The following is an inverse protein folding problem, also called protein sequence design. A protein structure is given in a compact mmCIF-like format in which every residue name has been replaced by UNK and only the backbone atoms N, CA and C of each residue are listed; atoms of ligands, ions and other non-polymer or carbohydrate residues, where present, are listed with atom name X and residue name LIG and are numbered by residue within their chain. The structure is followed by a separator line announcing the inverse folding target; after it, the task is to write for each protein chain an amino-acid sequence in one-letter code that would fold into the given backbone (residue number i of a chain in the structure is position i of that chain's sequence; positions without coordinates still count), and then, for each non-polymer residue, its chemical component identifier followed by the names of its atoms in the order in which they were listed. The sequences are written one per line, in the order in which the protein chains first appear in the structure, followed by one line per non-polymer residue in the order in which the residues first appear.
data_IF_804222041288
#
_entry.id   IF_804222041288
#
_cell.length_a   1.000
_cell.length_b   1.000
_cell.length_c   1.000
_cell.angle_alpha   90.00
_cell.angle_beta   90.00
_cell.angle_gamma   90.00
#
_symmetry.space_group_name_H-M   'P 1'
#
loop_
_entity.id
_entity.type
_entity.pdbx_description
1 polymer ?
#
# COMPACT_ATOMS: atom_id res chain seq x y z
N UNK A 1 -8.86 -8.76 -6.04
CA UNK A 1 -9.55 -9.33 -4.88
C UNK A 1 -11.37 -9.51 -5.23
N UNK A 2 -11.91 -10.64 -4.87
CA UNK A 2 -13.32 -10.53 -4.80
C UNK A 2 -13.86 -9.49 -3.62
N UNK A 3 -15.07 -8.93 -3.74
CA UNK A 3 -15.89 -8.13 -2.69
C UNK A 3 -16.81 -9.19 -1.77
N UNK A 4 -16.60 -9.16 -0.72
CA UNK A 4 -17.28 -9.92 0.68
C UNK A 4 -18.37 -9.33 1.15
N UNK A 5 -18.49 -8.16 1.42
CA UNK A 5 -19.10 -7.39 2.47
C UNK A 5 -19.01 -6.37 2.32
N UNK A 6 -20.11 -5.27 2.79
CA UNK A 6 -19.93 -4.27 3.50
C UNK A 6 -20.14 -4.39 4.84
N UNK A 7 -19.27 -3.34 5.83
CA UNK A 7 -19.23 -3.01 6.78
C UNK A 7 -19.65 -1.34 7.73
N UNK A 8 -19.85 -0.91 8.17
CA UNK A 8 -20.29 0.31 8.68
C UNK A 8 -19.32 1.61 8.43
N UNK A 9 -17.87 1.20 8.67
CA UNK A 9 -16.66 1.54 8.82
C UNK A 9 -15.96 1.45 7.83
N UNK A 10 -16.23 0.68 6.48
CA UNK A 10 -15.45 -0.06 5.24
C UNK A 10 -15.80 -1.16 4.22
N UNK A 11 -15.35 -1.21 3.30
CA UNK A 11 -16.05 -2.43 2.34
C UNK A 11 -14.96 -3.57 2.18
N UNK A 12 -15.41 -4.80 2.48
CA UNK A 12 -14.01 -5.79 3.22
C UNK A 12 -14.26 -6.98 1.60
N UNK A 13 -13.06 -7.35 1.12
CA UNK A 13 -12.76 -8.13 0.68
C UNK A 13 -12.16 -9.17 0.57
N UNK A 14 -11.76 -10.11 -0.13
CA UNK A 14 -11.48 -11.09 0.13
C UNK A 14 -10.85 -12.34 -0.83
N UNK A 15 -10.03 -13.30 -0.97
CA UNK A 15 -9.04 -13.53 -0.24
C UNK A 15 -7.68 -13.57 -1.27
N UNK A 16 -6.76 -12.85 -0.71
CA UNK A 16 -5.36 -13.35 -1.18
C UNK A 16 -4.77 -14.41 -2.05
N UNK A 17 -4.55 -14.46 -2.82
CA UNK A 17 -4.27 -15.70 -3.60
C UNK A 17 -2.65 -16.61 -3.00
N UNK A 18 -2.50 -15.59 -2.21
CA UNK A 18 -0.51 -16.66 -1.54
C UNK A 18 -0.88 -16.86 0.00
N UNK A 19 -2.12 -16.25 0.49
CA UNK A 19 -1.66 -16.29 2.25
C UNK A 19 -3.21 -16.32 2.51
N UNK A 20 -4.29 -16.69 1.44
CA UNK A 20 -5.81 -16.59 2.02
C UNK A 20 -6.05 -15.02 3.23
N UNK A 21 -5.27 -13.90 2.94
CA UNK A 21 -5.69 -12.39 4.02
C UNK A 21 -7.07 -12.18 3.33
N UNK A 22 -7.19 -10.95 4.17
CA UNK A 22 -8.98 -10.35 3.77
C UNK A 22 -8.29 -8.85 3.80
N UNK A 23 -8.28 -8.22 2.84
CA UNK A 23 -8.43 -6.59 3.09
C UNK A 23 -9.75 -6.01 3.28
N UNK A 24 -9.65 -4.49 4.17
CA UNK A 24 -10.75 -3.77 3.73
C UNK A 24 -10.55 -1.79 3.63
N UNK A 25 -11.05 -1.68 2.75
CA UNK A 25 -11.29 -0.04 2.61
C UNK A 25 -11.54 0.52 3.37
N UNK A 26 -10.84 1.36 4.75
CA UNK A 26 -11.64 2.00 5.30
C UNK A 26 -11.65 3.30 5.34
N UNK A 27 -13.33 3.66 5.50
CA UNK A 27 -14.00 4.77 5.30
C UNK A 27 -13.12 6.28 5.20
N UNK A 28 -12.12 6.11 6.46
CA UNK A 28 -11.36 7.26 7.18
C UNK A 28 -10.46 7.37 6.33
N UNK A 29 -9.94 6.68 5.41
CA UNK A 29 -8.77 7.18 4.08
C UNK A 29 -9.52 6.79 2.80
N UNK A 30 -10.74 6.88 2.76
CA UNK A 30 -11.47 7.30 1.16
C UNK A 30 -11.75 8.87 1.47
N UNK A 31 -12.65 9.19 2.40
CA UNK A 31 -13.21 10.97 2.68
C UNK A 31 -12.49 11.09 4.29
N UNK A 32 -12.24 12.74 3.83
CA UNK A 32 -11.74 13.10 5.35
C UNK A 32 -12.89 13.42 6.64
N UNK A 33 -12.92 12.13 7.50
CA UNK A 33 -13.77 11.94 8.00
C UNK A 33 -12.95 12.29 9.82
N UNK A 34 -11.73 12.13 10.07
CA UNK A 34 -10.66 12.04 10.28
C UNK A 34 -9.57 13.35 10.49
N UNK A 35 -8.80 13.86 10.84
CA UNK A 35 -7.90 15.05 10.78
C UNK A 35 -6.37 13.84 10.69
N UNK A 36 -5.46 14.25 10.09
CA UNK A 36 -3.80 13.86 10.08
C UNK A 36 -4.40 12.29 9.14
N UNK A 37 -5.34 11.91 8.53
CA UNK A 37 -5.26 11.13 7.95
C UNK A 37 -5.04 11.21 6.44
N UNK A 38 -3.83 10.57 6.19
CA UNK A 38 -3.87 10.16 4.35
C UNK A 38 -5.07 9.96 3.50
N UNK A 39 -5.57 10.00 2.55
CA UNK A 39 -7.01 9.79 1.54
C UNK A 39 -6.07 9.35 0.12
N UNK A 40 -6.71 7.82 0.34
CA UNK A 40 -6.69 7.77 -1.37
C UNK A 40 -7.18 8.67 -2.50
N UNK A 41 -6.27 8.72 -3.38
CA UNK A 41 -6.67 9.45 -5.10
C UNK A 41 -7.81 9.26 -5.34
N UNK A 42 -8.93 10.09 -5.91
CA UNK A 42 -10.41 9.58 -6.57
C UNK A 42 -10.25 8.84 -7.87
N UNK A 43 -9.07 8.74 -8.13
CA UNK A 43 -8.65 7.80 -9.52
C UNK A 43 -8.16 6.39 -8.59
N UNK A 44 -8.24 5.99 -7.36
CA UNK A 44 -8.20 4.61 -6.62
C UNK A 44 -9.48 4.24 -6.26
N UNK A 45 -9.75 3.13 -6.99
CA UNK A 45 -10.84 2.90 -6.48
C UNK A 45 -10.92 1.59 -4.87
N UNK A 46 -12.05 1.41 -5.02
CA UNK A 46 -11.97 0.34 -3.23
C UNK A 46 -11.90 -1.09 -4.18
N UNK A 47 -11.95 -1.28 -5.17
CA UNK A 47 -11.08 -2.57 -5.75
C UNK A 47 -9.76 -2.12 -5.79
N UNK A 48 -9.08 -1.22 -6.93
CA UNK A 48 -7.57 -0.85 -6.57
C UNK A 48 -6.85 -1.19 -5.26
N UNK A 49 -7.47 -0.31 -4.29
CA UNK A 49 -6.96 -0.60 -3.30
C UNK A 49 -6.62 -2.21 -2.69
N UNK A 50 -7.54 -3.22 -2.98
CA UNK A 50 -7.16 -4.40 -2.34
C UNK A 50 -6.70 -5.22 -3.47
N UNK A 51 -6.74 -4.77 -4.48
CA UNK A 51 -5.40 -5.44 -5.81
C UNK A 51 -4.16 -5.11 -5.50
N UNK A 52 -4.05 -3.44 -5.05
CA UNK A 52 -2.45 -3.34 -4.12
C UNK A 52 -2.30 -3.70 -3.23
N UNK A 53 -3.03 -4.20 -2.35
CA UNK A 53 -2.72 -5.39 -1.00
C UNK A 53 -2.29 -6.91 -1.59
N UNK A 54 -3.28 -7.29 -2.47
CA UNK A 54 -2.97 -8.64 -3.20
C UNK A 54 -1.56 -8.70 -4.06
N UNK A 55 -1.33 -8.06 -4.80
CA UNK A 55 -0.09 -7.90 -4.89
C UNK A 55 1.16 -7.85 -4.32
N UNK A 56 0.70 -6.76 -3.49
CA UNK A 56 1.79 -6.96 -1.92
C UNK A 56 2.26 -7.94 -1.38
N UNK A 57 0.94 -8.71 -1.19
CA UNK A 57 1.22 -10.68 -0.44
C UNK A 57 1.46 -11.51 -1.68
N UNK A 58 0.85 -11.18 -2.59
CA UNK A 58 1.86 -12.16 -3.36
C UNK A 58 3.38 -12.25 -4.05
N UNK A 59 3.74 -11.22 -3.89
CA UNK A 59 5.24 -10.92 -4.70
C UNK A 59 6.20 -10.29 -3.50
N UNK A 60 5.57 -10.65 -1.93
CA UNK A 60 6.21 -10.91 -0.94
C UNK A 60 7.05 -8.90 -0.53
N UNK A 61 6.40 -8.35 -0.90
CA UNK A 61 6.73 -6.43 -0.56
C UNK A 61 6.54 -6.38 0.54
N UNK A 62 7.28 -7.02 1.48
CA UNK A 62 6.98 -7.07 2.78
C UNK A 62 8.28 -6.40 3.86
N UNK A 63 8.26 -5.70 4.58
CA UNK A 63 9.86 -5.80 5.37
C UNK A 63 9.62 -6.35 6.38
N UNK A 64 10.66 -6.40 7.46
CA UNK A 64 11.45 -7.33 8.37
C UNK A 64 9.66 -7.25 9.55
N UNK A 65 9.26 -6.18 9.59
CA UNK A 65 8.44 -5.63 10.41
C UNK A 65 6.74 -6.24 10.40
N UNK A 66 6.79 -6.80 9.25
CA UNK A 66 5.78 -7.73 8.48
C UNK A 66 4.40 -6.55 7.70
N UNK A 67 5.05 -5.63 7.51
CA UNK A 67 4.16 -4.47 6.79
C UNK A 67 4.39 -4.72 4.96
N UNK A 68 3.43 -4.87 4.55
CA UNK A 68 3.50 -4.45 3.30
C UNK A 68 3.42 -3.20 2.75
N UNK A 69 3.70 -3.13 1.40
CA UNK A 69 4.12 -1.64 0.77
C UNK A 69 3.75 -2.12 -1.01
N UNK A 70 3.36 -1.55 -1.12
CA UNK A 70 2.72 -1.22 -2.78
C UNK A 70 3.50 -0.24 -3.85
N UNK A 71 4.03 -0.17 -4.77
CA UNK A 71 4.39 1.25 -5.42
C UNK A 71 3.52 0.30 -6.77
N UNK A 72 3.41 1.52 -8.17
CA UNK A 72 3.21 0.94 -9.44
C UNK A 72 4.72 0.61 -9.81
N UNK A 73 4.26 0.06 -11.00
CA UNK A 73 5.72 -0.33 -12.18
C UNK A 73 6.34 1.51 -12.49
N UNK A 74 7.82 1.76 -12.05
CA UNK A 74 8.00 2.90 -12.15
C UNK A 74 7.59 4.08 -11.81
N UNK A 75 6.88 3.75 -10.17
CA UNK A 75 6.23 4.83 -9.11
C UNK A 75 5.55 5.38 -10.19
N UNK A 76 4.88 5.71 -11.39
CA UNK A 76 4.41 6.19 -12.45
C UNK A 76 2.65 6.66 -11.88
N UNK A 77 2.08 6.05 -11.24
CA UNK A 77 0.75 5.90 -10.65
C UNK A 77 0.63 7.10 -8.81
N UNK A 78 -0.09 8.06 -9.20
CA UNK A 78 -0.37 8.83 -7.89
C UNK A 78 -1.31 7.98 -7.28
N UNK A 79 -1.51 7.68 -5.95
CA UNK A 79 -2.40 6.92 -5.48
C UNK A 79 -3.13 7.50 -4.38
N UNK A 80 -2.43 8.58 -3.33
CA UNK A 80 -2.97 9.64 -2.59
C UNK A 80 -3.06 11.07 -3.06
N UNK A 81 -3.72 11.62 -2.57
CA UNK A 81 -4.18 12.75 -2.73
C UNK A 81 -3.43 14.24 -2.67
N UNK A 82 -2.18 13.89 -2.24
CA UNK A 82 -1.40 14.85 -1.88
C UNK A 82 -0.53 14.39 -2.64
N UNK A 83 -0.30 13.71 -3.80
CA UNK A 83 0.74 13.07 -4.38
C UNK A 83 1.39 11.93 -4.39
N UNK A 84 1.60 11.32 -3.13
CA UNK A 84 2.06 10.70 -2.46
C UNK A 84 1.55 9.34 -4.05
N UNK A 85 2.65 8.34 -4.06
CA UNK A 85 2.71 7.13 -5.34
C UNK A 85 3.31 5.58 -4.73
N UNK A 86 3.03 5.38 -3.35
CA UNK A 86 3.44 4.45 -2.54
C UNK A 86 1.81 4.19 -1.52
N UNK A 87 1.83 3.08 -1.42
CA UNK A 87 1.02 2.19 -0.13
C UNK A 87 1.17 1.41 0.51
N UNK A 88 0.95 1.87 2.09
CA UNK A 88 1.43 1.09 3.00
C UNK A 88 0.04 0.12 3.75
N UNK A 89 0.61 -1.12 3.80
CA UNK A 89 -0.25 -1.93 4.79
C UNK A 89 0.22 -2.42 6.18
N UNK A 90 -0.15 -1.45 7.50
CA UNK A 90 0.82 -2.19 8.33
C UNK A 90 0.02 -3.40 9.02
N UNK A 91 1.22 -4.12 9.98
CA UNK A 91 0.87 -5.34 10.44
C UNK A 91 0.12 -5.39 11.27
N UNK A 92 -0.91 -5.58 11.86
CA UNK A 92 -1.18 -5.49 13.19
C UNK A 92 -1.83 -6.76 14.26
N UNK A 93 -0.68 -7.20 15.07
CA UNK A 93 -0.44 -8.24 15.71
C UNK A 93 -1.51 -8.69 16.39
N UNK A 94 -1.95 -7.24 17.30
CA UNK A 94 -2.95 -7.05 18.46
C UNK A 94 -4.31 -7.32 18.33
N UNK A 95 -4.81 -7.10 17.08
CA UNK A 95 -6.45 -6.86 16.28
C UNK A 95 -6.39 -7.95 15.55
N UNK A 96 -6.09 -9.18 15.21
CA UNK A 96 -6.48 -10.29 14.18
C UNK A 96 -8.00 -9.71 13.61
N UNK A 97 -7.83 -9.36 12.43
CA UNK A 97 -9.13 -8.73 11.40
C UNK A 97 -8.14 -8.14 10.07
N UNK A 98 -9.19 -8.15 8.95
CA UNK A 98 -8.78 -7.35 7.59
C UNK A 98 -7.89 -6.57 8.08
N UNK A 99 -6.70 -6.34 6.93
CA UNK A 99 -5.67 -5.97 6.43
C UNK A 99 -6.53 -4.78 6.62
N UNK A 100 -5.67 -3.13 6.33
CA UNK A 100 -5.87 -1.87 5.72
C UNK A 100 -5.04 -1.50 5.05
N UNK A 101 -4.99 -0.17 4.37
CA UNK A 101 -3.85 -0.11 3.86
C UNK A 101 -4.25 1.49 3.13
N UNK A 102 -3.14 2.88 3.01
CA UNK A 102 -3.27 4.14 2.96
C UNK A 102 -1.88 4.57 2.43
N UNK A 103 -2.58 5.72 1.26
CA UNK A 103 -1.06 6.30 0.26
C UNK A 103 -0.19 6.94 1.46
N UNK A 104 1.54 6.56 1.78
CA UNK A 104 2.15 7.53 1.94
C UNK A 104 3.34 7.83 1.52
N UNK A 105 3.93 8.90 2.10
CA UNK A 105 4.93 9.51 1.51
C UNK A 105 6.13 10.13 2.71
N UNK A 106 7.59 9.78 2.44
CA UNK A 106 8.72 10.35 3.56
C UNK A 106 8.47 11.95 3.27
N UNK A 107 8.29 12.50 2.25
CA UNK A 107 8.50 13.62 2.37
C UNK A 107 7.04 14.19 3.30
N UNK A 108 5.88 13.79 3.36
CA UNK A 108 4.56 13.98 4.24
C UNK A 108 5.09 13.67 6.01
N UNK A 109 5.55 12.79 5.81
CA UNK A 109 6.06 12.00 7.28
C UNK A 109 7.22 11.07 6.93
N UNK A 110 8.20 11.33 7.84
CA UNK A 110 9.84 10.97 7.93
C UNK A 110 9.87 8.72 8.23
N UNK A 111 8.63 8.63 8.98
CA UNK A 111 8.29 7.30 9.05
C UNK A 111 7.93 6.37 8.58
N UNK A 112 7.75 6.93 7.28
CA UNK A 112 7.12 6.31 5.66
C UNK A 112 8.44 6.30 4.76
N UNK A 113 9.43 6.11 5.26
CA UNK A 113 10.27 5.90 4.52
C UNK A 113 10.63 4.42 4.11
N UNK A 114 10.50 3.98 3.00
CA UNK A 114 10.29 2.54 2.68
C UNK A 114 11.53 1.76 2.96
N UNK A 115 11.49 0.53 4.01
CA UNK A 115 13.14 0.00 3.98
C UNK A 115 13.50 -0.67 3.27
N UNK A 116 15.13 -0.42 3.08
CA UNK A 116 15.82 -1.11 2.03
C UNK A 116 15.41 -2.33 1.56
N UNK A 117 15.09 -3.33 2.11
CA UNK A 117 14.71 -4.64 2.08
C UNK A 117 13.84 -4.95 1.08
N UNK A 118 12.20 -4.14 1.28
CA UNK A 118 11.52 -3.63 -0.26
C UNK A 118 11.93 -3.26 -1.05
N UNK A 119 12.77 -1.83 -1.10
CA UNK A 119 13.31 -1.46 -2.51
C UNK A 119 14.08 -2.38 -3.30
N UNK A 120 15.01 -3.14 -2.52
CA UNK A 120 15.75 -4.04 -3.27
C UNK A 120 14.43 -5.15 -3.84
N UNK A 121 13.67 -5.35 -2.86
CA UNK A 121 12.77 -6.66 -4.27
C UNK A 121 12.33 -6.00 -5.42
N UNK A 122 11.75 -4.32 -5.38
CA UNK A 122 10.86 -4.28 -6.73
C UNK A 122 12.11 -3.55 -7.34
N UNK A 123 13.72 -3.42 -7.20
CA UNK A 123 14.91 -3.74 -8.18
C UNK A 123 15.05 -5.17 -8.94
N UNK A 124 15.05 -5.94 -7.75
CA UNK A 124 15.60 -7.48 -8.08
C UNK A 124 14.78 -7.95 -9.66
N UNK A 125 15.51 -8.78 -9.93
CA UNK A 125 15.21 -9.65 -11.35
C UNK A 125 15.81 -9.09 -12.70
N UNK A 126 15.41 -9.73 -13.79
CA UNK A 126 15.67 -9.49 -15.27
C UNK A 126 14.72 -8.29 -15.98
N UNK A 127 13.47 -8.36 -14.93
CA UNK A 127 12.45 -7.33 -15.19
C UNK A 127 12.00 -6.71 -13.70
N UNK A 128 12.72 -5.41 -13.67
CA UNK A 128 12.74 -4.97 -12.21
C UNK A 128 11.47 -4.33 -12.28
N UNK A 129 10.58 -4.21 -11.13
CA UNK A 129 9.17 -3.29 -10.97
C UNK A 129 9.84 -2.09 -10.97
N UNK A 130 10.89 -1.41 -10.61
CA UNK A 130 11.52 -0.01 -10.52
C UNK A 130 12.71 -0.38 -11.12
N UNK A 131 13.11 1.09 -12.03
CA UNK A 131 14.27 1.03 -12.34
C UNK A 131 15.32 2.07 -11.09
N UNK A 132 16.78 2.06 -11.61
CA UNK A 132 17.91 2.68 -10.43
C UNK A 132 17.42 3.93 -9.88
N UNK A 133 16.80 5.03 -11.08
CA UNK A 133 16.99 6.44 -10.98
C UNK A 133 15.47 6.32 -9.92
N UNK A 134 13.98 5.54 -10.06
CA UNK A 134 13.22 5.29 -9.08
C UNK A 134 13.10 5.03 -7.28
N UNK A 135 14.21 3.93 -8.07
CA UNK A 135 14.54 3.16 -6.37
C UNK A 135 15.76 4.74 -5.61
N UNK A 136 16.10 5.12 -6.40
CA UNK A 136 17.42 6.27 -5.92
C UNK A 136 16.51 7.21 -5.41
N UNK A 137 15.28 7.79 -5.88
CA UNK A 137 14.55 8.74 -5.36
C UNK A 137 13.81 8.15 -3.89
N UNK A 138 13.71 6.47 -3.89
CA UNK A 138 12.82 6.09 -2.81
C UNK A 138 13.08 6.29 -1.80
N UNK A 139 14.74 5.91 -1.44
CA UNK A 139 15.90 5.96 -0.83
C UNK A 139 16.21 7.42 -0.21
N UNK A 140 15.96 8.27 -1.24
CA UNK A 140 16.55 9.60 -0.30
C UNK A 140 15.06 10.32 -0.29
N UNK A 141 13.83 9.70 -0.42
CA UNK A 141 12.30 9.74 0.24
C UNK A 141 11.60 11.00 -0.86
N UNK A 142 12.16 10.98 -1.66
CA UNK A 142 11.56 12.24 -2.94
C UNK A 142 10.61 11.53 -4.00
N UNK A 143 9.62 10.98 -3.57
CA UNK A 143 9.02 10.08 -4.40
C UNK A 143 7.11 10.34 -3.20
#
# INVERSE_FOLDING_TARGET
MKRLRAESDGIVFGFTSRNARTYKSMNYHRVKIKSGKTLWAKAVSVPDEADFFEVSDEKIWKCNDNNYWWVSHNATRVVGELGERIAFFPYCDNHPGPWHGYPVSPANDVHYEVPEEVVSTWEAGNTPWIDDLVAGRIRKGKI
#
